data_IF_960010276290
#
_entry.id   IF_960010276290
#
_cell.length_a   1.000
_cell.length_b   1.000
_cell.length_c   1.000
_cell.angle_alpha   90.00
_cell.angle_beta   90.00
_cell.angle_gamma   90.00
#
_symmetry.space_group_name_H-M   'P 1'
#
loop_
_entity.id
_entity.type
_entity.pdbx_description
1 polymer ?
#
# COMPACT_ATOMS: atom_id res chain seq x y z
N UNK A 1 33.37 -15.20 14.32
CA UNK A 1 32.50 -14.69 15.24
C UNK A 1 31.35 -13.44 14.40
N UNK A 2 30.21 -14.12 14.24
CA UNK A 2 29.45 -13.56 13.17
C UNK A 2 28.05 -13.82 13.38
N UNK A 3 27.83 -14.23 14.43
CA UNK A 3 26.28 -14.48 14.59
C UNK A 3 25.65 -13.17 15.03
N UNK A 4 26.13 -12.30 15.79
CA UNK A 4 25.77 -11.15 16.30
C UNK A 4 24.43 -10.03 15.52
N UNK A 5 24.73 -9.97 14.49
CA UNK A 5 24.67 -8.82 13.37
C UNK A 5 22.86 -9.16 13.17
N UNK A 6 22.65 -10.70 11.92
CA UNK A 6 21.59 -10.80 11.99
C UNK A 6 20.13 -11.13 12.90
N UNK A 7 21.01 -11.48 14.06
CA UNK A 7 19.89 -11.60 15.01
C UNK A 7 19.39 -9.88 15.37
N UNK A 8 20.01 -8.98 15.61
CA UNK A 8 19.96 -7.99 15.82
C UNK A 8 19.07 -6.71 15.02
N UNK A 9 19.55 -7.30 14.01
CA UNK A 9 18.94 -7.12 12.87
C UNK A 9 17.32 -7.48 12.41
N UNK A 10 17.26 -8.65 12.30
CA UNK A 10 15.68 -9.19 12.73
C UNK A 10 15.13 -9.00 13.83
N UNK A 11 15.29 -8.46 15.03
CA UNK A 11 14.81 -7.66 15.93
C UNK A 11 14.44 -6.25 15.18
N UNK A 12 15.13 -5.51 15.02
CA UNK A 12 14.96 -3.76 14.02
C UNK A 12 13.90 -4.43 13.14
N UNK A 13 14.30 -5.36 12.28
CA UNK A 13 12.89 -5.48 11.35
C UNK A 13 11.92 -5.38 11.68
N UNK A 14 11.87 -6.53 13.18
CA UNK A 14 10.21 -6.68 13.69
C UNK A 14 9.93 -5.49 14.73
N UNK A 15 10.52 -4.66 15.15
CA UNK A 15 10.37 -2.99 15.71
C UNK A 15 9.87 -2.18 14.98
N UNK A 16 10.54 -2.53 13.43
CA UNK A 16 10.19 -1.21 12.41
C UNK A 16 8.58 -1.82 11.81
N UNK A 17 8.43 -3.04 11.81
CA UNK A 17 7.16 -3.52 11.21
C UNK A 17 5.97 -3.14 12.55
N UNK A 18 6.32 -3.71 13.01
CA UNK A 18 5.16 -3.39 14.61
C UNK A 18 4.75 -2.02 14.90
N UNK A 19 5.94 -0.90 13.97
CA UNK A 19 5.60 0.34 14.48
C UNK A 19 4.86 0.83 13.43
N UNK A 20 4.72 0.05 12.08
CA UNK A 20 4.04 0.40 11.40
C UNK A 20 2.29 -0.54 10.84
N UNK A 21 2.59 -1.53 11.42
CA UNK A 21 1.65 -2.38 11.28
C UNK A 21 0.15 -1.75 12.49
N UNK A 22 -0.72 -1.08 11.70
CA UNK A 22 -1.98 -0.24 12.65
C UNK A 22 -2.78 -0.82 12.59
N UNK A 23 -2.80 -1.62 11.94
CA UNK A 23 -3.93 -3.02 12.37
C UNK A 23 -3.62 -4.31 13.19
N UNK A 24 -2.57 -4.37 13.74
CA UNK A 24 -1.77 -5.26 14.30
C UNK A 24 -2.31 -6.82 13.59
N UNK A 25 -2.45 -6.43 12.67
CA UNK A 25 -2.47 -8.38 11.89
C UNK A 25 -1.23 -8.55 11.34
N UNK A 26 -0.31 -8.11 11.52
CA UNK A 26 1.18 -8.97 11.14
C UNK A 26 1.36 -8.95 9.89
N UNK A 27 0.78 -7.92 8.83
CA UNK A 27 0.91 -7.89 7.69
C UNK A 27 0.73 -6.58 7.14
N UNK A 28 1.98 -5.67 6.44
CA UNK A 28 1.78 -4.52 5.84
C UNK A 28 1.18 -4.58 4.62
N UNK A 29 -0.20 -3.81 4.23
CA UNK A 29 -0.61 -3.34 3.69
C UNK A 29 -0.19 -2.52 2.90
N UNK A 30 -0.80 -2.07 1.47
CA UNK A 30 -0.36 -1.20 0.60
C UNK A 30 0.30 0.28 1.57
N UNK A 31 -0.66 0.94 1.73
CA UNK A 31 -0.84 2.01 2.69
C UNK A 31 0.61 1.78 3.79
N UNK A 32 0.37 0.74 5.02
CA UNK A 32 1.51 0.76 5.72
C UNK A 32 2.90 0.84 5.07
N UNK A 33 3.01 -0.12 4.20
CA UNK A 33 4.42 -0.39 3.61
C UNK A 33 4.90 0.95 3.03
N UNK A 34 3.53 2.10 2.12
CA UNK A 34 4.24 3.03 1.17
C UNK A 34 4.79 3.87 2.88
N UNK A 35 3.97 3.86 3.61
CA UNK A 35 4.19 4.55 5.29
C UNK A 35 5.91 4.27 5.51
N UNK A 36 6.01 3.17 5.50
CA UNK A 36 7.10 2.81 5.81
C UNK A 36 8.54 2.97 4.57
N UNK A 37 8.53 2.84 3.18
CA UNK A 37 8.80 3.56 2.37
C UNK A 37 8.85 5.19 2.44
N UNK A 38 7.86 5.26 2.45
CA UNK A 38 8.35 7.45 2.50
C UNK A 38 9.01 7.35 3.75
N UNK A 39 9.17 6.59 4.82
CA UNK A 39 9.90 7.24 5.96
C UNK A 39 11.37 7.06 5.75
N UNK A 40 11.59 6.01 5.42
CA UNK A 40 12.84 4.99 4.77
C UNK A 40 13.80 5.89 3.63
N UNK A 41 12.85 6.22 2.63
CA UNK A 41 13.51 6.39 1.58
C UNK A 41 12.92 7.93 0.76
N UNK A 42 11.84 8.45 1.32
CA UNK A 42 11.12 9.41 1.03
C UNK A 42 10.32 9.67 -0.06
N UNK A 43 9.89 8.23 -0.27
CA UNK A 43 9.13 8.17 -1.56
C UNK A 43 7.96 7.63 -1.22
N UNK A 44 7.08 7.49 -2.03
CA UNK A 44 6.00 6.69 -1.63
C UNK A 44 5.33 5.55 -2.81
N UNK A 45 5.43 4.40 -2.33
CA UNK A 45 4.86 3.11 -2.96
C UNK A 45 3.28 3.62 -3.50
N UNK A 46 3.85 3.31 -5.16
CA UNK A 46 2.51 2.85 -5.93
C UNK A 46 1.67 1.58 -5.76
N UNK A 47 0.77 1.13 -6.25
CA UNK A 47 0.35 -0.39 -6.12
C UNK A 47 0.49 -1.18 -6.99
N UNK A 48 1.23 -0.09 -8.47
CA UNK A 48 1.74 -1.04 -9.07
C UNK A 48 3.17 -1.64 -8.41
N UNK A 49 3.77 -1.17 -8.13
CA UNK A 49 5.14 -1.24 -7.32
C UNK A 49 5.26 -2.02 -5.88
N UNK A 50 3.88 -2.39 -5.41
CA UNK A 50 3.81 -3.26 -4.62
C UNK A 50 3.20 -4.23 -4.54
N UNK A 51 2.33 -4.36 -6.26
CA UNK A 51 1.95 -5.53 -7.00
C UNK A 51 3.15 -6.86 -7.02
N UNK A 52 4.47 -5.51 -7.63
CA UNK A 52 5.49 -6.35 -7.74
C UNK A 52 6.66 -6.63 -6.63
N UNK A 53 6.55 -6.33 -5.87
CA UNK A 53 7.42 -6.54 -4.24
C UNK A 53 6.46 -7.79 -3.70
N UNK A 54 5.19 -8.03 -3.75
CA UNK A 54 4.20 -9.05 -3.35
C UNK A 54 4.51 -9.76 -4.53
N UNK A 55 4.63 -10.14 -5.42
CA UNK A 55 5.07 -11.05 -6.63
C UNK A 55 6.30 -11.39 -6.10
N UNK A 56 7.53 -11.18 -6.03
CA UNK A 56 9.20 -10.76 -5.75
C UNK A 56 9.43 -11.70 -4.55
N UNK A 57 8.32 -11.52 -3.40
CA UNK A 57 8.95 -12.32 -2.27
C UNK A 57 7.58 -13.05 -2.13
N UNK A 58 6.57 -14.07 -3.26
CA UNK A 58 5.79 -14.68 -2.91
C UNK A 58 4.41 -14.39 -2.51
N UNK A 59 4.15 -12.79 -2.01
CA UNK A 59 2.88 -12.63 -0.74
C UNK A 59 2.08 -12.08 -1.98
N UNK A 60 0.68 -12.27 -1.59
CA UNK A 60 -0.61 -11.71 -1.90
C UNK A 60 -0.69 -10.46 -1.37
N UNK A 61 -1.01 -9.44 -2.88
CA UNK A 61 -0.93 -7.87 -2.24
C UNK A 61 -2.33 -7.60 -1.68
N UNK A 62 -3.36 -8.53 -1.66
CA UNK A 62 -4.58 -8.84 -0.94
C UNK A 62 -4.54 -8.48 0.67
N UNK A 63 -3.41 -9.43 0.90
CA UNK A 63 -3.30 -10.06 2.19
C UNK A 63 -2.10 -9.10 3.19
N UNK A 64 -0.95 -8.19 2.23
CA UNK A 64 -0.12 -7.68 2.54
C UNK A 64 1.40 -8.52 2.80
N UNK A 65 2.69 -7.93 3.06
CA UNK A 65 3.59 -8.00 3.55
C UNK A 65 3.80 -8.64 4.76
N UNK A 66 3.93 -9.42 5.03
CA UNK A 66 4.20 -10.59 6.11
C UNK A 66 6.05 -10.22 6.79
N UNK A 67 6.24 -10.23 8.09
CA UNK A 67 7.41 -9.76 8.63
C UNK A 67 8.46 -10.60 8.02
N UNK A 68 8.18 -12.42 8.08
CA UNK A 68 9.22 -12.77 6.99
C UNK A 68 9.98 -12.64 5.91
N UNK A 69 8.58 -12.13 5.39
CA UNK A 69 8.99 -11.57 3.71
C UNK A 69 9.68 -10.34 3.92
N UNK A 70 8.78 -9.35 4.87
CA UNK A 70 9.94 -8.06 4.62
C UNK A 70 11.37 -8.14 5.55
N UNK A 71 11.80 -8.94 6.51
CA UNK A 71 13.41 -9.42 6.87
C UNK A 71 13.63 -10.34 5.89
N UNK A 72 13.14 -10.81 4.71
CA UNK A 72 14.01 -11.86 3.24
C UNK A 72 14.47 -10.48 2.49
N UNK A 73 13.46 -9.36 2.06
CA UNK A 73 13.89 -7.71 1.70
C UNK A 73 15.07 -7.24 2.38
N UNK A 74 15.29 -7.01 3.74
CA UNK A 74 16.14 -6.30 4.34
C UNK A 74 17.92 -7.68 4.06
N UNK A 75 17.47 -8.69 4.37
CA UNK A 75 18.67 -9.87 3.90
C UNK A 75 19.35 -9.73 2.36
N UNK A 76 18.10 -8.54 1.46
CA UNK A 76 19.02 -8.62 0.18
C UNK A 76 20.02 -7.90 0.03
N UNK A 77 21.16 -8.12 -0.88
CA UNK A 77 22.21 -6.88 -0.51
C UNK A 77 21.64 -5.64 -1.10
N UNK A 78 22.36 -4.69 -0.38
CA UNK A 78 21.77 -3.26 -0.91
C UNK A 78 21.17 -2.38 0.02
N UNK A 79 20.10 -2.92 1.13
CA UNK A 79 19.45 -2.02 2.20
C UNK A 79 20.27 -2.40 3.95
N UNK A 80 19.66 -1.05 4.19
CA UNK A 80 20.54 -0.92 5.73
C UNK A 80 19.68 -1.10 6.57
N UNK A 81 19.16 -2.18 7.30
CA UNK A 81 17.93 -2.02 8.29
C UNK A 81 18.29 -1.47 9.68
N UNK A 82 19.61 -0.50 9.71
CA UNK A 82 20.25 -0.22 10.90
C UNK A 82 20.11 1.31 10.34
N UNK A 83 19.83 2.01 9.35
CA UNK A 83 20.12 2.99 8.77
C UNK A 83 18.74 3.73 8.78
N UNK A 84 17.83 2.14 8.36
CA UNK A 84 16.21 2.64 8.15
C UNK A 84 15.48 2.79 9.69
N UNK A 85 16.44 1.95 10.84
CA UNK A 85 15.72 1.88 12.04
C UNK A 85 16.14 3.23 12.65
N UNK A 86 16.81 3.59 12.30
CA UNK A 86 17.49 5.22 13.18
C UNK A 86 16.51 6.04 12.28
N UNK A 87 16.18 6.39 11.09
CA UNK A 87 15.41 7.22 10.48
C UNK A 87 13.82 7.22 11.24
N UNK A 88 13.00 5.94 11.16
CA UNK A 88 12.25 5.85 11.90
C UNK A 88 11.96 6.14 13.49
N UNK A 89 12.84 5.92 14.05
CA UNK A 89 13.03 6.26 15.16
C UNK A 89 13.52 7.56 16.18
N UNK A 90 14.56 8.22 15.26
CA UNK A 90 15.35 9.20 15.30
C UNK A 90 13.91 10.39 15.24
N UNK A 91 13.95 10.61 14.18
CA UNK A 91 12.83 11.64 13.55
C UNK A 91 11.75 11.99 14.55
N UNK A 92 11.53 11.19 15.66
CA UNK A 92 10.79 11.46 17.31
C UNK A 92 11.05 12.66 18.14
N UNK A 93 12.43 12.57 17.89
CA UNK A 93 13.16 13.84 18.64
C UNK A 93 13.22 14.88 18.18
N UNK A 94 13.06 15.45 16.66
CA UNK A 94 13.32 16.02 16.27
C UNK A 94 11.97 17.17 15.81
N UNK A 95 12.02 17.93 16.43
CA UNK A 95 10.91 19.68 15.63
C UNK A 95 10.90 19.34 14.02
N UNK A 96 9.77 19.28 13.30
CA UNK A 96 9.95 19.31 12.15
C UNK A 96 8.14 19.90 11.78
N UNK A 97 8.15 20.89 11.42
CA UNK A 97 6.84 21.79 10.74
C UNK A 97 6.77 21.40 9.58
N UNK A 98 6.08 20.78 8.79
CA UNK A 98 5.64 20.70 7.78
C UNK A 98 4.15 20.46 7.82
N UNK A 99 3.78 21.42 7.47
CA UNK A 99 2.32 21.56 7.21
C UNK A 99 0.72 20.56 5.97
N UNK A 100 0.51 19.51 6.40
CA UNK A 100 -0.10 18.69 5.20
C UNK A 100 -1.74 19.37 5.64
N UNK A 101 -1.75 20.72 5.54
CA UNK A 101 -3.38 21.33 4.96
C UNK A 101 -4.36 20.34 4.33
N UNK A 102 -5.04 19.80 5.00
CA UNK A 102 -6.25 19.61 4.22
C UNK A 102 -7.31 19.81 5.18
N UNK A 103 -7.98 21.09 5.50
CA UNK A 103 -9.43 21.51 5.83
C UNK A 103 -10.40 21.04 4.59
N UNK A 104 -11.04 19.63 5.62
CA UNK A 104 -12.41 19.18 5.67
C UNK A 104 -12.95 19.98 6.92
N UNK A 105 -13.57 21.22 7.03
CA UNK A 105 -14.37 21.51 8.46
C UNK A 105 -15.96 21.72 7.80
N UNK A 106 -16.68 20.72 9.01
CA UNK A 106 -18.39 21.04 9.15
C UNK A 106 -19.23 20.98 8.22
N UNK A 107 -20.02 19.70 8.20
CA UNK A 107 -21.35 20.44 9.07
C UNK A 107 -22.44 19.30 8.26
N UNK A 108 -22.67 18.75 9.46
CA UNK A 108 -24.02 18.24 9.90
C UNK A 108 -25.63 18.86 9.17
N UNK A 109 -26.11 18.67 8.29
CA UNK A 109 -27.07 19.56 7.96
C UNK A 109 -28.07 18.49 7.47
N UNK A 110 -28.86 17.75 9.27
CA UNK A 110 -30.02 17.20 9.22
C UNK A 110 -31.17 17.56 7.84
N UNK A 111 -32.13 16.80 7.88
CA UNK A 111 -33.61 16.61 7.35
C UNK A 111 -33.65 16.98 5.45
N UNK A 112 -34.55 16.84 5.10
CA UNK A 112 -35.98 16.63 4.70
C UNK A 112 -36.51 16.62 3.55
N UNK A 113 -37.06 15.88 3.24
CA UNK A 113 -38.77 15.90 2.18
C UNK A 113 -37.98 15.99 0.63
N UNK A 114 -38.26 15.05 0.03
CA UNK A 114 -39.88 14.51 -0.85
C UNK A 114 -40.21 15.24 -2.20
N UNK A 115 -40.33 14.13 -3.12
CA UNK A 115 -41.11 14.50 -3.98
C UNK A 115 -40.10 14.90 -5.44
N UNK A 116 -40.50 13.95 -6.85
CA UNK A 116 -41.68 14.14 -7.78
C UNK A 116 -41.33 13.41 -8.86
N UNK A 117 -41.96 12.27 -9.36
CA UNK A 117 -42.54 12.14 -10.75
C UNK A 117 -41.56 12.20 -11.84
N UNK A 118 -41.76 11.69 -12.77
CA UNK A 118 -40.99 11.57 -14.30
C UNK A 118 -40.09 10.91 -15.06
N UNK A 119 -40.29 9.35 -15.31
CA UNK A 119 -41.09 9.38 -16.81
C UNK A 119 -39.60 8.68 -17.41
N UNK A 120 -39.42 7.83 -18.41
CA UNK A 120 -39.52 7.74 -19.82
C UNK A 120 -38.26 6.91 -20.39
N UNK A 121 -38.63 5.93 -20.68
CA UNK A 121 -38.40 4.71 -21.82
C UNK A 121 -36.60 5.03 -22.02
N UNK A 122 -35.93 3.33 -22.64
CA UNK A 122 -35.26 3.38 -23.60
C UNK A 122 -34.42 2.25 -23.61
N UNK A 123 -35.45 0.64 -24.05
CA UNK A 123 -34.40 -0.13 -24.45
C UNK A 123 -34.15 -0.65 -25.72
N UNK A 124 -32.44 -0.61 -25.55
CA UNK A 124 -31.98 -1.09 -26.90
C UNK A 124 -31.06 -1.84 -26.65
N UNK A 125 -30.95 -3.49 -26.26
CA UNK A 125 -30.06 -4.35 -26.66
C UNK A 125 -29.60 -4.23 -28.33
N UNK A 126 -28.19 -3.45 -27.98
CA UNK A 126 -27.26 -3.67 -29.12
C UNK A 126 -26.24 -4.81 -28.87
N UNK A 127 -26.57 -6.24 -29.34
CA UNK A 127 -25.80 -6.81 -29.90
C UNK A 127 -25.38 -6.65 -31.57
N UNK A 128 -24.20 -6.03 -31.65
CA UNK A 128 -23.81 -5.68 -32.96
C UNK A 128 -22.82 -6.88 -33.43
N UNK A 129 -23.13 -7.34 -33.77
CA UNK A 129 -22.42 -8.81 -33.91
C UNK A 129 -21.90 -8.24 -35.88
N UNK A 130 -20.56 -8.06 -35.48
CA UNK A 130 -19.84 -8.04 -36.45
C UNK A 130 -18.85 -9.03 -37.30
N UNK A 131 -20.18 -9.27 -38.30
CA UNK A 131 -19.46 -10.70 -38.92
C UNK A 131 -18.31 -10.16 -40.17
N UNK A 132 -16.98 -10.64 -39.73
CA UNK A 132 -15.89 -10.33 -40.67
C UNK A 132 -14.88 -12.14 -41.14
N UNK A 133 -16.07 -12.81 -42.06
CA UNK A 133 -15.51 -14.13 -42.56
C UNK A 133 -14.04 -14.17 -42.52
N UNK A 134 -13.36 -14.74 -42.04
CA UNK A 134 -12.09 -15.32 -42.69
C UNK A 134 -12.40 -16.28 -43.53
N UNK A 135 -12.51 -16.48 -44.66
CA UNK A 135 -12.20 -16.78 -45.83
C UNK A 135 -10.79 -17.59 -45.62
N UNK A 136 -10.85 -18.56 -45.04
CA UNK A 136 -9.07 -19.59 -45.65
C UNK A 136 -9.70 -20.53 -46.25
N UNK A 137 -9.18 -19.87 -47.77
CA UNK A 137 -9.02 -21.13 -48.91
C UNK A 137 -7.69 -21.70 -49.08
N UNK A 138 -7.83 -22.80 -49.17
CA UNK A 138 -6.47 -23.51 -49.98
C UNK A 138 -5.55 -24.36 -49.22
#
# INVERSE_FOLDING_TARGET
MAEDTAAAASEKVRQIHSNFDSDNDNFLNLEELSALQFETSGNTLDKDQYVMVCRALGCHPGRGISLEALKLTYAAEGTDVNADYEKVFSERSGDNSISKAKKSKTTSISSMSSNTDGNDVGEEDVLEVGENGVDISR
#
